data_IF_852078510839
#
_entry.id   IF_852078510839
#
_cell.length_a   1.000
_cell.length_b   1.000
_cell.length_c   1.000
_cell.angle_alpha   90.00
_cell.angle_beta   90.00
_cell.angle_gamma   90.00
#
_symmetry.space_group_name_H-M   'P 1'
#
loop_
_entity.id
_entity.type
_entity.pdbx_description
1 polymer ?
#
# COMPACT_ATOMS: atom_id res chain seq x y z
N UNK A 1 -4.25 -9.67 -27.07
CA UNK A 1 -2.73 -9.10 -27.00
C UNK A 1 -3.52 -7.62 -26.29
N UNK A 2 -3.90 -7.91 -25.24
CA UNK A 2 -4.65 -6.14 -24.60
C UNK A 2 -3.65 -6.29 -23.41
N UNK A 3 -2.77 -5.56 -23.40
CA UNK A 3 -1.19 -5.57 -22.63
C UNK A 3 -1.75 -4.21 -22.02
N UNK A 4 -2.25 -4.33 -20.34
CA UNK A 4 -2.27 -3.12 -19.88
C UNK A 4 -1.78 -1.64 -20.05
N UNK A 5 -2.65 -0.89 -20.56
CA UNK A 5 -1.56 0.40 -20.79
C UNK A 5 -1.61 1.01 -19.59
N UNK A 6 -1.66 1.00 -18.66
CA UNK A 6 -1.93 1.65 -17.20
C UNK A 6 -0.45 1.46 -16.57
N UNK A 7 -0.25 -0.09 -16.65
CA UNK A 7 1.46 -0.59 -15.93
C UNK A 7 1.98 -0.19 -16.95
N UNK A 8 2.09 -0.15 -18.09
CA UNK A 8 3.09 0.16 -19.29
C UNK A 8 3.20 1.72 -19.08
N UNK A 9 2.30 2.79 -18.44
CA UNK A 9 2.52 4.12 -18.49
C UNK A 9 3.66 4.28 -17.08
N UNK A 10 3.42 4.01 -15.83
CA UNK A 10 4.11 4.30 -15.02
C UNK A 10 5.58 3.23 -14.70
N UNK A 11 5.19 2.23 -15.53
CA UNK A 11 6.71 1.40 -15.53
C UNK A 11 7.38 1.46 -17.02
N UNK A 12 6.16 2.39 -18.00
CA UNK A 12 6.90 3.32 -19.01
C UNK A 12 7.50 4.43 -19.24
N UNK A 13 7.51 4.96 -17.36
CA UNK A 13 8.22 6.18 -17.38
C UNK A 13 9.71 5.59 -16.90
N UNK A 14 9.68 3.94 -16.24
CA UNK A 14 11.02 3.33 -15.52
C UNK A 14 11.29 2.27 -16.27
N UNK A 15 12.19 2.28 -17.28
CA UNK A 15 12.95 1.61 -18.61
C UNK A 15 13.36 0.45 -17.58
N UNK A 16 13.70 0.95 -16.18
CA UNK A 16 14.78 0.22 -15.85
C UNK A 16 14.50 -0.53 -14.32
N UNK A 17 13.61 -1.31 -14.15
CA UNK A 17 13.44 -2.00 -13.13
C UNK A 17 13.56 -3.55 -12.57
N UNK A 18 13.82 -3.74 -11.10
CA UNK A 18 14.08 -5.25 -10.83
C UNK A 18 13.45 -6.57 -11.61
N UNK A 19 14.17 -7.20 -11.93
CA UNK A 19 13.76 -8.16 -12.76
C UNK A 19 14.23 -9.54 -12.01
N UNK A 20 13.72 -10.82 -12.15
CA UNK A 20 14.09 -12.08 -11.82
C UNK A 20 15.52 -12.51 -12.69
N UNK A 21 16.30 -12.72 -11.77
CA UNK A 21 17.85 -12.91 -12.58
C UNK A 21 18.09 -13.92 -13.04
N UNK A 22 19.17 -14.16 -14.27
CA UNK A 22 19.35 -15.67 -14.69
C UNK A 22 19.98 -16.40 -13.30
N UNK A 23 20.34 -17.40 -13.20
CA UNK A 23 20.98 -18.14 -12.30
C UNK A 23 22.72 -17.88 -12.74
N UNK A 24 22.98 -16.84 -11.47
CA UNK A 24 24.91 -16.88 -11.47
C UNK A 24 24.78 -17.16 -9.83
N UNK A 25 26.42 -16.69 -9.22
CA UNK A 25 26.67 -16.89 -8.33
C UNK A 25 26.67 -15.61 -7.52
N UNK A 26 26.39 -14.48 -8.34
CA UNK A 26 25.81 -12.92 -7.22
C UNK A 26 24.13 -12.43 -7.60
N UNK A 27 23.77 -13.34 -8.12
CA UNK A 27 22.04 -13.20 -8.51
C UNK A 27 21.78 -12.46 -6.86
N UNK A 28 20.57 -11.90 -7.26
CA UNK A 28 20.24 -10.96 -5.83
C UNK A 28 18.57 -11.42 -6.17
N UNK A 29 17.78 -11.37 -7.14
CA UNK A 29 16.57 -11.92 -7.03
C UNK A 29 16.14 -13.51 -7.97
N UNK A 30 16.08 -14.03 -7.26
CA UNK A 30 16.35 -15.35 -8.25
C UNK A 30 14.80 -16.29 -8.28
N UNK A 31 13.93 -15.81 -7.82
CA UNK A 31 12.80 -16.24 -8.22
C UNK A 31 11.10 -14.90 -7.62
N UNK A 32 10.04 -15.90 -7.36
CA UNK A 32 9.10 -14.44 -7.28
C UNK A 32 9.18 -14.01 -6.01
N UNK A 33 8.86 -13.13 -5.42
CA UNK A 33 8.74 -11.90 -4.40
C UNK A 33 7.79 -12.85 -3.19
N UNK A 34 6.90 -12.98 -4.11
CA UNK A 34 5.20 -13.55 -3.61
C UNK A 34 5.55 -15.11 -3.07
N UNK A 35 6.19 -15.50 -4.24
CA UNK A 35 6.66 -17.04 -3.45
C UNK A 35 7.51 -17.13 -2.86
N UNK A 36 8.74 -16.32 -2.55
CA UNK A 36 9.28 -15.91 -1.12
C UNK A 36 9.13 -16.03 -0.14
N UNK A 37 8.21 -15.29 -0.32
CA UNK A 37 7.02 -14.52 1.34
C UNK A 37 6.42 -15.57 1.93
N UNK A 38 5.48 -16.20 0.98
CA UNK A 38 4.64 -17.53 1.23
C UNK A 38 5.44 -18.02 2.00
N UNK A 39 6.33 -19.31 1.02
CA UNK A 39 7.45 -19.71 1.51
C UNK A 39 7.89 -20.09 2.93
N UNK A 40 8.22 -18.87 3.03
CA UNK A 40 9.36 -18.34 4.46
C UNK A 40 10.91 -18.52 4.06
N UNK A 41 11.15 -18.39 2.62
CA UNK A 41 12.52 -18.32 2.13
C UNK A 41 13.44 -17.12 1.59
N UNK A 42 13.23 -16.30 3.39
CA UNK A 42 13.88 -15.08 3.45
C UNK A 42 14.41 -15.32 5.03
N UNK A 43 15.63 -14.23 5.51
CA UNK A 43 15.87 -14.04 6.75
C UNK A 43 14.67 -13.65 7.95
N UNK A 44 14.65 -14.69 9.17
CA UNK A 44 13.65 -14.44 9.60
C UNK A 44 14.11 -13.20 10.75
N UNK A 45 13.39 -12.31 10.32
CA UNK A 45 14.03 -11.21 11.86
C UNK A 45 12.93 -10.49 11.54
N UNK A 46 12.42 -9.43 12.85
CA UNK A 46 11.25 -8.89 13.01
C UNK A 46 11.19 -7.67 11.95
N UNK A 47 10.12 -7.18 11.61
CA UNK A 47 9.55 -5.98 10.44
C UNK A 47 8.94 -4.83 10.98
N UNK A 48 8.95 -4.30 10.15
CA UNK A 48 8.00 -2.43 10.34
C UNK A 48 7.98 -2.55 9.55
N UNK A 49 6.32 -2.30 8.70
CA UNK A 49 6.12 -1.70 7.41
C UNK A 49 4.80 -1.22 7.63
N UNK A 50 4.55 -0.10 7.06
CA UNK A 50 3.34 0.94 6.73
C UNK A 50 3.03 1.61 5.36
N UNK A 51 2.34 2.42 5.37
CA UNK A 51 1.86 3.42 4.35
C UNK A 51 1.06 3.82 5.13
N UNK A 52 0.97 5.90 3.76
CA UNK A 52 0.28 6.52 4.26
C UNK A 52 -1.25 6.95 3.41
N UNK A 53 -2.16 7.46 4.20
CA UNK A 53 -3.69 7.15 3.96
C UNK A 53 -3.95 7.67 2.76
N UNK A 54 -2.82 8.84 1.81
CA UNK A 54 -2.64 8.89 0.65
C UNK A 54 -2.04 8.83 0.12
N UNK A 55 -1.20 7.94 -0.53
CA UNK A 55 0.12 7.48 -1.12
C UNK A 55 0.01 8.43 -2.77
N UNK A 56 -0.69 8.23 -3.56
CA UNK A 56 -0.61 8.60 -4.91
C UNK A 56 -0.96 9.95 -5.09
N UNK A 57 -1.04 11.20 -3.84
CA UNK A 57 -1.20 12.36 -4.80
C UNK A 57 -0.52 13.35 -4.99
N UNK A 58 0.87 12.64 -5.22
CA UNK A 58 2.04 13.46 -6.06
C UNK A 58 1.69 12.82 -7.52
N UNK A 59 1.00 12.35 -7.90
CA UNK A 59 0.22 12.01 -9.50
C UNK A 59 -1.22 12.71 -9.31
N UNK A 60 -1.34 13.51 -8.47
CA UNK A 60 -2.68 14.85 -9.15
C UNK A 60 -1.34 15.37 -9.88
N UNK A 61 -0.53 16.10 -9.88
CA UNK A 61 -0.19 16.67 -11.05
C UNK A 61 -0.39 15.82 -12.78
N UNK A 62 0.18 14.69 -12.47
CA UNK A 62 0.56 13.95 -13.59
C UNK A 62 -1.17 13.94 -13.89
N UNK A 63 -2.26 13.71 -13.17
CA UNK A 63 -3.57 13.38 -13.19
C UNK A 63 -3.79 14.54 -14.09
N UNK A 64 -3.51 15.81 -13.35
CA UNK A 64 -4.35 16.89 -13.58
C UNK A 64 -3.76 17.20 -15.41
N UNK A 65 -2.62 17.05 -15.72
CA UNK A 65 -2.23 17.10 -16.84
C UNK A 65 -2.65 16.25 -18.46
N UNK A 66 -2.86 14.62 -17.62
CA UNK A 66 -3.19 13.78 -18.41
C UNK A 66 -4.41 13.48 -18.34
N UNK A 67 -5.63 14.51 -17.55
CA UNK A 67 -6.75 13.95 -17.54
C UNK A 67 -7.62 13.88 -18.54
N UNK A 68 -7.35 14.11 -19.74
CA UNK A 68 -7.72 13.34 -20.71
C UNK A 68 -7.26 12.31 -21.28
N UNK A 69 -6.58 11.88 -21.43
CA UNK A 69 -5.94 10.57 -21.61
C UNK A 69 -6.51 9.33 -19.97
N UNK A 70 -6.52 9.94 -18.96
CA UNK A 70 -7.19 8.66 -18.15
C UNK A 70 -8.26 8.74 -18.43
N UNK A 71 -9.50 9.50 -19.44
CA UNK A 71 -10.63 9.15 -19.52
C UNK A 71 -10.92 7.57 -20.48
N UNK A 72 -9.30 7.43 -20.73
CA UNK A 72 -9.51 5.63 -21.76
C UNK A 72 -9.96 4.62 -20.41
N UNK A 73 -10.06 5.09 -18.90
CA UNK A 73 -10.06 3.62 -18.17
C UNK A 73 -11.41 3.86 -17.74
N UNK A 74 -12.41 5.14 -18.05
CA UNK A 74 -14.24 4.50 -18.86
C UNK A 74 -14.70 4.29 -19.70
N UNK A 75 -13.69 4.32 -20.69
CA UNK A 75 -13.72 3.34 -22.06
C UNK A 75 -13.18 2.41 -22.14
N UNK A 76 -12.49 1.92 -21.29
CA UNK A 76 -11.09 0.57 -21.24
C UNK A 76 -11.45 0.11 -19.58
N UNK A 77 -12.64 0.11 -19.26
CA UNK A 77 -12.38 -0.87 -17.78
C UNK A 77 -11.14 -1.92 -17.85
N UNK A 78 -11.14 -2.66 -18.61
CA UNK A 78 -10.31 -3.69 -18.62
C UNK A 78 -8.88 -3.48 -18.49
N UNK A 79 -8.30 -2.30 -18.33
CA UNK A 79 -7.06 -1.77 -18.21
C UNK A 79 -6.95 -1.13 -16.27
N UNK A 80 -7.96 -1.95 -15.48
CA UNK A 80 -8.26 -1.65 -14.06
C UNK A 80 -7.87 -3.14 -13.86
N UNK A 81 -8.05 -3.79 -14.42
CA UNK A 81 -7.48 -5.38 -14.22
C UNK A 81 -5.83 -5.91 -13.72
N UNK A 82 -5.52 -6.00 -12.38
CA UNK A 82 -4.23 -6.31 -12.19
C UNK A 82 -3.88 -7.44 -12.77
N UNK A 83 -2.32 -7.22 -13.56
CA UNK A 83 -1.97 -8.48 -14.45
C UNK A 83 -2.02 -9.85 -13.69
N UNK A 84 -1.85 -9.70 -12.39
CA UNK A 84 -1.85 -10.97 -11.37
C UNK A 84 -3.03 -11.99 -11.67
N UNK A 85 -4.20 -11.10 -12.60
CA UNK A 85 -5.68 -12.02 -12.79
C UNK A 85 -5.19 -12.88 -13.87
N UNK A 86 -5.84 -14.33 -13.74
CA UNK A 86 -5.69 -15.55 -15.14
C UNK A 86 -7.36 -14.97 -15.32
N UNK A 87 -7.60 -13.96 -16.58
CA UNK A 87 -8.37 -14.11 -16.77
C UNK A 87 -9.02 -13.89 -18.51
N UNK A 88 -10.03 -15.09 -18.99
CA UNK A 88 -10.04 -14.66 -20.61
C UNK A 88 -10.56 -13.47 -21.22
N UNK A 89 -10.91 -12.78 -22.23
CA UNK A 89 -11.02 -11.87 -22.34
C UNK A 89 -12.17 -11.27 -22.30
N UNK A 90 -13.47 -12.34 -22.15
CA UNK A 90 -14.50 -11.76 -21.52
C UNK A 90 -14.48 -11.65 -19.53
N UNK A 91 -13.64 -12.18 -19.25
CA UNK A 91 -13.33 -11.85 -17.84
C UNK A 91 -12.78 -10.60 -17.36
N UNK A 92 -12.05 -10.45 -17.98
CA UNK A 92 -11.10 -9.40 -17.92
C UNK A 92 -12.17 -7.95 -18.34
N UNK A 93 -12.78 -8.26 -19.17
CA UNK A 93 -13.78 -7.16 -19.26
C UNK A 93 -14.72 -6.41 -17.79
N UNK A 94 -15.43 -8.47 -17.82
CA UNK A 94 -16.48 -8.12 -16.77
C UNK A 94 -15.16 -7.58 -15.40
N UNK A 95 -14.47 -8.19 -14.97
CA UNK A 95 -13.64 -7.50 -14.16
C UNK A 95 -13.09 -6.10 -13.56
N UNK A 96 -12.96 -5.72 -14.75
CA UNK A 96 -12.63 -4.03 -15.03
C UNK A 96 -13.90 -3.71 -14.82
N UNK A 97 -15.32 -3.79 -15.06
CA UNK A 97 -16.79 -3.25 -14.91
C UNK A 97 -16.86 -3.64 -13.46
N UNK A 98 -16.42 -5.09 -12.47
CA UNK A 98 -17.14 -4.99 -11.30
C UNK A 98 -15.50 -3.96 -10.60
N UNK A 99 -14.40 -3.80 -10.93
CA UNK A 99 -13.44 -2.94 -10.26
C UNK A 99 -14.17 -1.40 -10.29
N UNK A 100 -14.64 -1.06 -11.84
CA UNK A 100 -15.25 0.68 -11.85
C UNK A 100 -16.21 0.48 -10.93
N UNK A 101 -17.47 -0.03 -11.26
CA UNK A 101 -18.43 -0.10 -9.80
C UNK A 101 -18.42 0.28 -8.59
N UNK A 102 -17.39 -0.81 -8.07
CA UNK A 102 -17.24 -0.44 -6.75
C UNK A 102 -16.52 0.98 -6.23
N UNK A 103 -15.70 1.35 -7.12
CA UNK A 103 -14.69 2.37 -6.67
C UNK A 103 -16.45 3.97 -7.16
N UNK A 104 -16.68 3.55 -8.30
CA UNK A 104 -17.23 4.56 -9.51
C UNK A 104 -18.41 4.74 -9.24
N UNK A 105 -19.44 3.23 -9.04
CA UNK A 105 -20.63 3.26 -8.74
C UNK A 105 -21.06 3.04 -10.51
N UNK A 106 -22.24 1.93 -10.53
CA UNK A 106 -22.45 1.63 -11.57
C UNK A 106 -22.74 2.73 -13.21
N UNK A 107 -22.93 3.56 -12.02
CA UNK A 107 -22.79 4.90 -13.56
C UNK A 107 -22.12 6.19 -13.28
N UNK A 108 -21.20 6.00 -12.37
CA UNK A 108 -20.24 6.40 -11.97
C UNK A 108 -19.17 6.59 -13.41
N UNK A 109 -18.12 7.68 -12.93
CA UNK A 109 -16.74 8.34 -13.70
C UNK A 109 -15.55 8.09 -12.83
N UNK A 110 -14.75 7.18 -13.13
CA UNK A 110 -13.32 7.58 -12.45
C UNK A 110 -12.96 8.95 -12.78
N UNK A 111 -13.01 9.51 -13.99
CA UNK A 111 -12.66 10.75 -14.07
C UNK A 111 -13.08 12.25 -14.20
N UNK A 112 -12.84 13.17 -14.35
CA UNK A 112 -13.38 14.24 -14.61
C UNK A 112 -13.18 15.09 -12.67
N UNK A 113 -13.97 15.65 -12.75
CA UNK A 113 -14.58 16.76 -11.30
C UNK A 113 -13.87 14.95 -10.48
N UNK A 114 -14.46 14.11 -10.54
CA UNK A 114 -14.31 13.23 -9.48
C UNK A 114 -12.50 12.51 -9.45
N UNK A 115 -11.65 13.17 -9.29
CA UNK A 115 -10.32 12.37 -9.26
C UNK A 115 -10.39 11.40 -8.12
N UNK A 116 -10.81 12.05 -6.60
CA UNK A 116 -10.80 11.22 -5.87
C UNK A 116 -11.31 10.04 -5.70
N UNK A 117 -12.17 9.78 -6.44
CA UNK A 117 -12.41 8.07 -6.76
C UNK A 117 -11.53 7.17 -7.37
N UNK A 118 -10.41 8.01 -8.78
CA UNK A 118 -8.85 7.35 -9.31
C UNK A 118 -8.26 7.66 -8.37
N UNK A 119 -8.22 8.37 -7.19
CA UNK A 119 -7.07 8.29 -6.61
C UNK A 119 -7.41 7.43 -5.56
N UNK A 120 -8.49 6.84 -5.18
CA UNK A 120 -8.85 5.60 -3.73
C UNK A 120 -8.69 4.30 -4.82
N UNK A 121 -8.72 4.52 -6.20
CA UNK A 121 -8.65 2.94 -6.47
C UNK A 121 -6.58 2.82 -6.69
N UNK A 122 -6.17 4.09 -7.22
CA UNK A 122 -4.86 3.69 -7.56
C UNK A 122 -4.35 3.68 -5.96
N UNK A 123 -4.59 4.24 -4.93
CA UNK A 123 -4.34 4.32 -4.08
C UNK A 123 -4.29 3.04 -3.14
N UNK A 124 -4.89 2.05 -3.32
CA UNK A 124 -5.14 0.67 -3.01
C UNK A 124 -4.39 -0.33 -3.71
N UNK A 125 -4.66 0.06 -5.01
CA UNK A 125 -4.18 -0.94 -6.32
C UNK A 125 -2.29 -0.74 -6.24
N UNK A 126 -1.89 0.20 -6.40
CA UNK A 126 -0.86 0.74 -5.77
C UNK A 126 0.15 0.81 -4.93
N UNK A 127 0.00 1.19 -3.55
CA UNK A 127 0.33 1.10 -2.41
C UNK A 127 -0.43 0.17 -1.23
N UNK A 128 -1.19 0.42 -0.90
CA UNK A 128 -2.16 -0.08 0.19
C UNK A 128 -2.22 -1.79 0.03
N UNK A 129 -2.68 -2.31 -0.72
CA UNK A 129 -3.32 -3.72 -1.19
C UNK A 129 -2.29 -4.12 -1.16
N UNK A 130 -0.79 -4.15 -1.94
CA UNK A 130 0.51 -4.96 -1.67
C UNK A 130 1.02 -4.88 -0.30
N UNK A 131 1.02 -3.80 -0.01
CA UNK A 131 2.05 -3.34 1.62
C UNK A 131 1.11 -4.55 2.44
N UNK A 132 -0.36 -4.43 2.87
CA UNK A 132 -1.07 -5.41 3.51
C UNK A 132 -0.98 -7.02 3.18
N UNK A 133 -0.76 -7.11 1.93
CA UNK A 133 -0.62 -8.57 1.58
C UNK A 133 0.91 -8.23 1.87
N UNK A 134 1.92 -7.76 1.92
CA UNK A 134 3.23 -8.41 2.25
C UNK A 134 3.70 -8.43 3.58
N UNK A 135 2.49 -7.52 4.54
CA UNK A 135 2.57 -7.94 6.02
C UNK A 135 2.05 -8.87 6.48
N UNK A 136 0.99 -9.09 5.96
CA UNK A 136 0.04 -10.98 6.00
C UNK A 136 1.11 -12.33 6.00
N UNK A 137 1.80 -12.02 4.54
CA UNK A 137 2.87 -12.85 4.13
C UNK A 137 4.07 -13.20 5.15
N UNK A 138 4.56 -11.88 5.49
CA UNK A 138 5.84 -11.81 6.40
C UNK A 138 5.45 -12.31 7.62
N UNK A 139 3.65 -11.63 8.79
CA UNK A 139 3.61 -12.01 10.26
C UNK A 139 3.55 -13.78 10.25
N UNK A 140 3.10 -14.55 8.78
CA UNK A 140 3.26 -15.96 9.06
C UNK A 140 4.35 -16.60 9.12
N UNK A 141 5.87 -15.74 9.20
CA UNK A 141 7.50 -16.43 9.73
C UNK A 141 7.93 -15.60 10.28
N UNK A 142 7.25 -14.13 10.56
CA UNK A 142 8.45 -13.53 11.50
C UNK A 142 7.66 -12.08 12.31
N UNK A 143 8.01 -11.89 13.20
CA UNK A 143 7.32 -10.89 14.22
C UNK A 143 7.29 -9.36 13.04
N UNK A 144 5.78 -9.21 12.82
CA UNK A 144 5.83 -7.71 11.96
C UNK A 144 4.89 -7.07 12.26
N UNK A 145 5.19 -5.57 12.69
CA UNK A 145 4.00 -4.32 12.67
C UNK A 145 4.10 -3.67 11.65
N UNK A 146 2.41 -3.74 11.74
CA UNK A 146 2.12 -2.75 10.53
C UNK A 146 1.64 -1.66 11.06
N UNK A 147 1.94 -0.01 10.25
CA UNK A 147 1.29 1.09 10.76
C UNK A 147 0.54 1.88 9.89
N UNK A 148 -0.13 2.87 9.47
CA UNK A 148 -1.24 3.29 8.76
C UNK A 148 -0.75 5.14 9.51
N UNK A 149 0.21 5.90 8.45
CA UNK A 149 0.22 7.54 8.63
C UNK A 149 -0.74 8.16 7.87
N UNK A 150 -1.58 8.92 8.59
CA UNK A 150 -2.30 9.61 8.29
C UNK A 150 -2.16 10.94 8.70
N UNK A 151 -1.37 11.16 10.07
CA UNK A 151 -1.15 12.80 10.26
C UNK A 151 -0.93 13.72 9.14
N UNK A 152 -1.77 14.74 9.25
CA UNK A 152 -1.31 15.56 8.18
C UNK A 152 -1.96 17.43 8.05
N UNK A 153 -1.40 18.21 7.68
CA UNK A 153 -1.33 19.22 7.98
C UNK A 153 -3.27 19.91 7.54
N UNK A 154 -3.53 21.01 7.72
CA UNK A 154 -4.90 21.38 7.34
C UNK A 154 -5.57 21.47 6.08
N UNK A 155 -4.59 21.41 5.28
CA UNK A 155 -4.68 21.66 3.97
C UNK A 155 -4.46 20.65 2.91
N UNK A 156 -4.54 19.32 3.30
CA UNK A 156 -4.29 17.98 2.62
C UNK A 156 -5.71 17.83 3.27
N UNK A 157 -6.12 16.55 2.98
CA UNK A 157 -7.26 15.33 3.24
C UNK A 157 -6.21 14.14 3.74
N UNK A 158 -5.40 14.22 4.11
CA UNK A 158 -4.85 12.68 4.33
C UNK A 158 -2.70 13.15 3.93
N UNK A 159 -2.08 11.91 5.02
CA UNK A 159 -0.79 12.69 4.47
C UNK A 159 -0.49 11.89 3.33
N UNK A 160 0.52 12.03 2.73
CA UNK A 160 1.15 11.74 0.87
C UNK A 160 2.37 11.49 0.75
N UNK A 161 2.44 10.67 0.10
CA UNK A 161 3.82 9.30 -0.15
C UNK A 161 5.12 10.56 0.33
N UNK A 162 5.74 9.62 1.70
CA UNK A 162 6.81 10.38 1.91
C UNK A 162 6.98 11.51 3.03
N UNK A 163 5.65 11.97 3.51
CA UNK A 163 4.85 12.97 4.08
C UNK A 163 5.32 12.28 5.75
N UNK A 164 5.33 11.06 5.91
CA UNK A 164 6.37 10.61 7.28
C UNK A 164 7.50 10.76 7.72
N UNK A 165 8.31 10.52 6.87
CA UNK A 165 9.86 11.21 6.53
C UNK A 165 9.72 12.45 6.79
N UNK A 166 9.15 13.63 7.10
CA UNK A 166 9.18 14.71 8.01
C UNK A 166 9.26 14.62 9.43
N UNK A 167 8.70 13.74 9.99
CA UNK A 167 8.93 13.31 11.21
C UNK A 167 9.68 12.67 11.67
N UNK A 168 10.94 11.79 10.80
CA UNK A 168 11.52 10.78 11.16
C UNK A 168 13.36 11.73 11.12
N UNK A 169 13.12 12.45 9.75
CA UNK A 169 14.39 13.22 9.67
C UNK A 169 14.27 14.95 9.51
N UNK A 170 14.96 15.56 10.25
CA UNK A 170 15.57 16.69 10.68
C UNK A 170 14.40 17.80 9.29
N UNK A 171 13.34 18.45 9.66
CA UNK A 171 12.36 19.19 8.86
C UNK A 171 11.89 20.71 10.14
N UNK A 172 11.63 21.63 9.22
CA UNK A 172 11.55 22.38 9.79
C UNK A 172 9.97 22.68 10.57
N UNK A 173 8.85 21.75 10.77
CA UNK A 173 8.40 21.89 11.29
C UNK A 173 8.04 22.23 12.80
N UNK A 174 7.10 23.07 13.34
CA UNK A 174 7.58 23.54 14.60
C UNK A 174 6.45 23.33 15.46
N UNK A 175 5.30 23.01 14.96
CA UNK A 175 4.31 22.85 15.66
C UNK A 175 4.44 21.65 17.10
N UNK A 176 3.09 22.53 18.05
CA UNK A 176 2.87 21.10 19.26
C UNK A 176 2.95 19.87 18.66
N UNK A 177 2.05 19.94 17.77
CA UNK A 177 1.05 19.00 17.20
C UNK A 177 2.42 18.13 16.62
N UNK A 178 3.50 18.49 15.84
CA UNK A 178 4.35 18.27 14.90
C UNK A 178 5.33 17.66 16.06
N UNK A 179 6.11 18.00 16.72
CA UNK A 179 6.99 17.85 17.71
C UNK A 179 6.13 16.42 18.02
N UNK A 180 5.03 16.41 18.92
CA UNK A 180 4.47 14.92 19.41
C UNK A 180 4.79 14.08 18.80
N UNK A 181 4.13 14.49 17.36
CA UNK A 181 4.52 13.09 16.21
C UNK A 181 5.88 12.71 15.80
N UNK A 182 6.43 13.35 16.11
CA UNK A 182 8.32 14.00 15.46
C UNK A 182 8.63 13.04 17.07
N UNK A 183 8.37 13.67 18.16
CA UNK A 183 9.00 12.96 19.44
C UNK A 183 8.74 11.02 19.30
N UNK A 184 7.14 10.99 19.37
CA UNK A 184 6.61 9.56 19.32
C UNK A 184 7.00 8.93 18.54
N UNK A 185 7.52 9.31 16.80
CA UNK A 185 7.57 8.56 15.76
C UNK A 185 9.37 7.76 15.74
N UNK A 186 10.18 9.11 16.09
CA UNK A 186 11.52 8.86 16.35
C UNK A 186 11.41 7.74 17.45
N UNK A 187 10.85 8.27 18.87
CA UNK A 187 10.87 6.92 19.58
C UNK A 187 10.17 5.50 19.51
N UNK A 188 9.69 5.39 18.33
CA UNK A 188 9.03 3.64 17.77
C UNK A 188 9.87 3.70 16.88
N UNK A 189 10.26 4.07 16.07
CA UNK A 189 11.28 3.56 15.02
C UNK A 189 12.93 3.53 15.98
N UNK A 190 13.09 3.88 16.92
CA UNK A 190 14.41 4.12 17.26
C UNK A 190 14.41 2.43 18.46
N UNK A 191 13.09 2.49 19.61
CA UNK A 191 13.23 1.45 20.59
C UNK A 191 12.70 -0.06 19.36
N UNK A 192 12.20 0.32 18.12
CA UNK A 192 12.02 -1.39 17.37
C UNK A 192 13.36 -1.51 16.44
N UNK A 193 14.25 0.01 16.12
CA UNK A 193 15.99 -0.66 15.77
C UNK A 193 16.68 -0.99 16.90
N UNK A 194 16.23 -0.95 18.47
CA UNK A 194 17.20 -1.54 19.33
C UNK A 194 16.86 -2.48 19.55
N UNK A 195 15.50 -2.99 20.24
CA UNK A 195 15.00 -3.89 20.65
C UNK A 195 14.28 -4.91 19.79
N UNK A 196 13.84 -4.76 18.61
CA UNK A 196 12.72 -4.92 17.43
C UNK A 196 11.90 -5.30 17.87
N UNK A 197 11.23 -4.52 18.83
CA UNK A 197 10.08 -4.12 19.48
C UNK A 197 9.83 -2.55 19.16
N UNK A 198 8.56 -1.93 18.95
CA UNK A 198 8.31 -0.13 18.81
C UNK A 198 8.28 -0.07 20.32
N UNK A 199 7.27 -0.96 21.37
CA UNK A 199 6.74 -0.75 22.50
C UNK A 199 7.22 -1.58 23.56
N UNK A 200 8.64 -1.78 23.77
CA UNK A 200 9.19 -2.58 24.61
C UNK A 200 8.96 -2.14 26.47
N UNK A 201 8.72 -0.95 26.63
CA UNK A 201 8.28 -0.64 27.33
C UNK A 201 7.13 0.62 27.54
N UNK A 202 6.92 1.48 28.58
CA UNK A 202 5.86 2.65 28.36
C UNK A 202 6.31 3.36 27.59
N UNK A 203 5.88 3.85 26.28
CA UNK A 203 5.63 5.09 25.60
C UNK A 203 5.35 5.90 25.89
N UNK A 204 5.55 7.10 26.93
CA UNK A 204 5.44 8.12 26.98
C UNK A 204 4.99 8.91 26.18
N UNK A 205 6.15 9.45 25.35
CA UNK A 205 5.82 10.65 23.76
C UNK A 205 4.57 9.52 23.19
N UNK A 206 4.22 8.53 22.78
CA UNK A 206 3.01 8.10 22.20
C UNK A 206 1.79 7.96 22.98
N UNK A 207 1.32 8.09 24.03
CA UNK A 207 0.76 8.38 25.06
C UNK A 207 0.47 6.83 26.34
N UNK A 208 1.64 5.98 25.84
CA UNK A 208 2.03 5.31 26.64
C UNK A 208 1.18 3.66 25.84
N UNK A 209 1.36 3.78 24.70
CA UNK A 209 0.20 2.61 23.39
C UNK A 209 1.35 1.59 23.61
N UNK A 210 0.71 0.18 23.36
CA UNK A 210 1.34 -1.04 23.31
C UNK A 210 1.31 -1.33 21.57
N UNK A 211 1.94 -1.12 21.02
CA UNK A 211 1.86 -1.53 19.65
C UNK A 211 1.84 -3.21 19.45
N UNK A 212 0.75 -4.08 19.17
CA UNK A 212 0.91 -5.50 18.97
C UNK A 212 1.74 -5.88 17.61
N UNK A 213 2.23 -6.41 17.13
CA UNK A 213 2.34 -7.30 16.38
C UNK A 213 1.15 -7.99 15.15
N UNK A 214 1.17 -7.62 13.90
CA UNK A 214 0.24 -7.99 13.12
C UNK A 214 -0.50 -9.58 13.92
N UNK A 215 -1.44 -9.81 13.88
CA UNK A 215 -1.57 -11.16 14.30
C UNK A 215 -1.28 -12.70 13.34
N UNK A 216 -0.69 -13.83 13.58
CA UNK A 216 -1.07 -14.61 13.06
C UNK A 216 -2.43 -15.14 12.72
N UNK A 217 -2.77 -14.72 11.13
CA UNK A 217 -3.98 -15.30 10.73
C UNK A 217 -4.23 -13.56 9.53
N UNK A 218 -5.67 -13.60 9.56
CA UNK A 218 -6.93 -12.83 8.70
C UNK A 218 -6.28 -11.57 9.05
N UNK A 219 -6.44 -10.92 10.38
CA UNK A 219 -6.35 -9.98 10.60
C UNK A 219 -4.62 -8.96 10.67
N UNK A 220 -5.16 -8.08 10.26
CA UNK A 220 -3.94 -6.97 9.82
C UNK A 220 -3.86 -6.10 11.27
N UNK A 221 -3.56 -6.64 12.49
CA UNK A 221 -3.74 -5.29 13.81
C UNK A 221 -2.32 -4.17 13.11
N UNK A 222 -2.80 -3.24 13.21
CA UNK A 222 -2.10 -1.87 12.77
C UNK A 222 -2.14 -0.90 14.20
N UNK A 223 -1.22 0.01 14.14
CA UNK A 223 -0.12 1.38 14.58
C UNK A 223 -1.05 2.30 13.85
N UNK A 224 -2.72 3.52 14.19
CA UNK A 224 -3.37 4.66 13.73
C UNK A 224 -2.05 5.22 13.83
N UNK A 225 -1.23 6.36 12.95
CA UNK A 225 -0.66 7.51 13.34
C UNK A 225 -1.41 8.53 12.84
N UNK A 226 -1.96 9.22 13.25
CA UNK A 226 -2.86 10.69 13.59
C UNK A 226 -2.36 11.52 14.55
N UNK A 227 -3.03 12.81 14.54
CA UNK A 227 -3.20 13.54 15.46
C UNK A 227 -3.03 13.08 16.58
N UNK A 228 -4.10 11.79 16.98
CA UNK A 228 -4.03 10.78 18.23
C UNK A 228 -3.10 9.45 17.92
N UNK A 229 -2.38 8.90 18.42
CA UNK A 229 -1.89 7.52 18.69
C UNK A 229 -2.97 6.22 19.00
N UNK A 230 -3.25 5.60 18.07
CA UNK A 230 -4.71 4.21 18.50
C UNK A 230 -3.66 3.05 17.54
N UNK A 231 -4.34 1.75 18.51
CA UNK A 231 -4.18 0.90 17.73
C UNK A 231 -5.87 0.33 17.26
N UNK A 232 -5.82 -0.26 16.23
CA UNK A 232 -6.77 -0.81 15.74
C UNK A 232 -6.60 -1.86 14.50
N UNK A 233 -7.52 -2.78 13.58
CA UNK A 233 -7.02 -4.10 13.42
C UNK A 233 -8.07 -3.61 11.77
N UNK A 234 -7.43 -4.97 10.84
CA UNK A 234 -7.75 -4.47 9.55
C UNK A 234 -8.38 -2.99 8.56
N UNK A 235 -7.36 -2.31 8.32
CA UNK A 235 -7.39 -0.80 8.15
C UNK A 235 -7.97 -1.23 6.65
N UNK A 236 -8.80 -0.29 5.93
CA UNK A 236 -9.25 -0.22 5.01
C UNK A 236 -10.07 -1.67 4.67
N UNK A 237 -10.83 -2.17 4.76
CA UNK A 237 -11.62 -3.72 5.40
C UNK A 237 -12.27 -3.45 4.28
N UNK A 238 -13.25 -2.93 3.72
CA UNK A 238 -14.26 -2.78 2.58
C UNK A 238 -13.35 -2.72 1.45
N UNK A 239 -12.46 -2.21 1.08
CA UNK A 239 -11.54 -2.20 -0.28
C UNK A 239 -10.81 -3.53 -0.06
N UNK A 240 -10.23 -3.42 0.96
CA UNK A 240 -9.59 -5.00 0.63
C UNK A 240 -10.63 -6.32 0.64
N UNK A 241 -11.34 -6.41 0.99
CA UNK A 241 -12.51 -7.81 1.62
C UNK A 241 -12.95 -7.83 0.05
N UNK A 242 -13.38 -7.00 -0.57
CA UNK A 242 -13.45 -6.75 -2.29
C UNK A 242 -12.22 -7.18 -3.26
N UNK A 243 -11.23 -6.90 -2.64
CA UNK A 243 -10.06 -7.14 -4.00
C UNK A 243 -9.57 -8.65 -3.56
N UNK A 244 -9.62 -9.35 -1.96
CA UNK A 244 -9.28 -10.78 -1.61
C UNK A 244 -10.70 -11.71 -2.80
N UNK A 245 -11.61 -10.95 -2.47
CA UNK A 245 -12.60 -12.24 -3.01
C UNK A 245 -12.10 -12.30 -4.83
N UNK A 246 -11.92 -11.13 -5.27
CA UNK A 246 -11.63 -10.72 -7.04
C UNK A 246 -10.13 -11.80 -6.98
N UNK A 247 -9.23 -11.70 -5.85
CA UNK A 247 -8.04 -12.16 -6.16
C UNK A 247 -8.40 -13.81 -6.31
N UNK A 248 -9.45 -14.16 -5.20
CA UNK A 248 -9.94 -15.60 -5.02
C UNK A 248 -10.19 -16.54 -5.68
N UNK A 249 -11.10 -15.53 -7.24
CA UNK A 249 -11.88 -15.77 -7.73
C UNK A 249 -11.23 -15.97 -9.06
N UNK A 250 -10.47 -14.94 -9.42
CA UNK A 250 -9.09 -15.11 -10.90
C UNK A 250 -8.20 -14.42 -10.53
N UNK A 251 -7.22 -15.05 -9.12
CA UNK A 251 -5.74 -14.69 -9.34
C UNK A 251 -5.26 -15.66 -9.74
N UNK A 252 -4.11 -15.69 -10.30
CA UNK A 252 -2.98 -15.99 -10.65
C UNK A 252 -1.83 -16.36 -10.11
N UNK A 253 -2.06 -17.80 -9.49
CA UNK A 253 -0.53 -17.51 -8.87
C UNK A 253 0.76 -18.18 -8.81
N UNK A 254 2.04 -17.82 -8.66
CA UNK A 254 2.45 -16.47 -8.03
C UNK A 254 1.90 -15.40 -8.32
N UNK A 255 1.59 -14.22 -7.26
CA UNK A 255 1.05 -12.89 -8.12
C UNK A 255 2.28 -12.02 -8.15
N UNK A 256 2.58 -11.56 -9.17
CA UNK A 256 3.44 -10.44 -9.42
C UNK A 256 2.98 -9.15 -8.46
N UNK A 257 2.13 -8.66 -8.85
CA UNK A 257 1.06 -7.92 -7.97
C UNK A 257 0.32 -8.31 -7.36
N UNK A 258 -0.04 -8.04 -6.07
CA UNK A 258 -1.14 -8.57 -5.32
C UNK A 258 -2.46 -7.37 -5.01
#
# INVERSE_FOLDING_TARGET
>A
MAVNFATRQIHGLLTYLPVIEHKHKDAVVTGSYFSHLQRGDFPKIPVMIGYNSIEVLYFKIIFDLLGPLLGIYDLVPADLVPSSMRANASDVIRIGAEIKNFYAGRFGSLIGSHWKKLQKYANDDKFIRPIQQTARLLALHTQTYLYLFSYHDSTTEGAVHGDELNYLFNSNRKSNSDKFITECITKLWTNFAKYSNPTPHNVTQCGNITWKPVASGENLDYLSIDSNITTSTNPNKKEMDFWDKLFKKYGNMPFNTY
#
